data_IF_785534761367
#
_entry.id   IF_785534761367
#
_cell.length_a   1.000
_cell.length_b   1.000
_cell.length_c   1.000
_cell.angle_alpha   90.00
_cell.angle_beta   90.00
_cell.angle_gamma   90.00
#
_symmetry.space_group_name_H-M   'P 1'
#
loop_
_entity.id
_entity.type
_entity.pdbx_description
1 polymer ?
#
# COMPACT_ATOMS: atom_id res chain seq x y z
N UNK A 1 -36.03 43.94 -18.80
CA UNK A 1 -35.44 43.70 -17.69
C UNK A 1 -35.19 42.45 -16.96
N UNK A 2 -36.02 41.70 -17.42
CA UNK A 2 -36.33 39.89 -16.97
C UNK A 2 -35.39 39.23 -17.51
N UNK A 3 -34.81 39.58 -18.69
CA UNK A 3 -33.83 38.63 -19.41
C UNK A 3 -32.45 38.67 -18.95
N UNK A 4 -32.41 40.04 -18.72
CA UNK A 4 -30.79 40.30 -17.89
C UNK A 4 -30.95 39.90 -16.45
N UNK A 5 -31.59 40.39 -15.86
CA UNK A 5 -32.19 39.27 -14.12
C UNK A 5 -31.63 37.81 -14.38
N UNK A 6 -32.06 37.06 -15.45
CA UNK A 6 -32.10 35.81 -15.69
C UNK A 6 -30.92 35.20 -16.20
N UNK A 7 -29.96 36.16 -17.18
CA UNK A 7 -28.85 35.94 -17.50
C UNK A 7 -27.70 35.93 -15.97
N UNK A 8 -28.09 37.20 -15.16
CA UNK A 8 -27.50 37.56 -14.07
C UNK A 8 -27.42 36.36 -13.15
N UNK A 9 -28.46 35.75 -12.68
CA UNK A 9 -28.75 34.63 -12.49
C UNK A 9 -27.81 33.18 -12.74
N UNK A 10 -28.06 32.82 -13.86
CA UNK A 10 -26.91 31.62 -14.62
C UNK A 10 -25.95 32.07 -14.14
N UNK A 11 -25.07 32.92 -14.69
CA UNK A 11 -23.65 33.46 -14.60
C UNK A 11 -23.32 33.03 -12.74
N UNK A 12 -24.10 33.93 -11.64
CA UNK A 12 -23.85 33.26 -10.38
C UNK A 12 -24.29 31.90 -10.04
N UNK A 13 -24.70 31.06 -11.03
CA UNK A 13 -25.10 30.00 -10.66
C UNK A 13 -23.88 28.70 -11.00
N UNK A 14 -23.30 29.10 -12.11
CA UNK A 14 -22.08 28.87 -12.64
C UNK A 14 -20.91 29.40 -12.03
N UNK A 15 -20.53 30.39 -11.93
CA UNK A 15 -19.44 30.61 -10.58
C UNK A 15 -19.73 29.79 -9.32
N UNK A 16 -20.76 29.37 -8.83
CA UNK A 16 -20.98 28.67 -7.42
C UNK A 16 -20.84 27.15 -8.26
N UNK A 17 -20.67 26.54 -8.82
CA UNK A 17 -20.68 25.55 -8.91
C UNK A 17 -18.87 25.36 -9.33
N UNK A 18 -18.48 26.40 -10.04
CA UNK A 18 -16.69 25.59 -10.26
C UNK A 18 -15.99 26.14 -8.87
N UNK A 19 -16.54 26.50 -7.56
CA UNK A 19 -16.22 26.45 -6.35
C UNK A 19 -15.83 25.18 -5.71
N UNK A 20 -16.33 24.32 -6.01
CA UNK A 20 -16.34 23.04 -5.45
C UNK A 20 -15.39 22.21 -6.18
N UNK A 21 -14.90 22.43 -7.36
CA UNK A 21 -13.53 22.08 -8.07
C UNK A 21 -12.25 21.53 -7.41
N UNK A 22 -11.92 21.93 -6.37
CA UNK A 22 -10.62 22.40 -5.69
C UNK A 22 -10.57 21.29 -4.61
N UNK A 23 -11.63 19.96 -4.26
CA UNK A 23 -11.59 19.16 -2.95
C UNK A 23 -10.45 17.94 -3.48
N UNK A 24 -9.73 17.96 -4.65
CA UNK A 24 -9.00 16.65 -4.96
C UNK A 24 -7.60 17.11 -4.90
N UNK A 25 -7.03 18.27 -5.04
CA UNK A 25 -5.71 18.91 -4.82
C UNK A 25 -5.33 19.02 -3.97
N UNK A 26 -5.98 18.55 -2.19
CA UNK A 26 -5.71 18.75 -1.00
C UNK A 26 -4.82 17.38 -0.49
N UNK A 27 -4.81 16.05 -0.91
CA UNK A 27 -4.15 14.60 -1.04
C UNK A 27 -2.96 14.96 -1.35
N UNK A 28 -1.90 15.97 -0.47
CA UNK A 28 -0.61 16.32 -0.63
C UNK A 28 0.60 14.80 0.65
N UNK A 29 1.01 13.73 -0.38
CA UNK A 29 2.07 13.49 0.48
C UNK A 29 3.10 14.24 1.39
N UNK A 30 3.23 14.17 2.60
CA UNK A 30 3.94 14.41 3.45
C UNK A 30 5.06 13.98 3.38
N UNK A 31 6.24 14.34 2.67
CA UNK A 31 7.42 14.02 2.53
C UNK A 31 8.43 14.05 3.50
N UNK A 32 8.29 15.14 4.53
CA UNK A 32 8.89 15.36 5.79
C UNK A 32 8.18 15.34 7.27
N UNK A 33 8.48 13.83 7.84
CA UNK A 33 7.70 13.59 9.13
C UNK A 33 8.35 14.83 10.25
N UNK A 34 7.49 15.62 11.14
CA UNK A 34 8.20 16.34 12.08
C UNK A 34 8.27 15.99 13.11
N UNK A 35 8.69 14.47 13.30
CA UNK A 35 9.23 13.55 14.15
C UNK A 35 10.48 12.77 13.65
N UNK A 36 11.84 12.37 14.68
CA UNK A 36 12.79 11.98 14.94
C UNK A 36 12.28 10.59 14.66
N UNK A 37 12.54 9.54 13.20
CA UNK A 37 12.06 8.27 13.51
C UNK A 37 13.97 8.08 13.29
N UNK A 38 14.01 6.48 13.99
CA UNK A 38 15.36 6.06 14.03
C UNK A 38 15.89 5.47 12.55
N UNK A 39 16.69 4.76 12.57
CA UNK A 39 17.30 3.93 11.84
C UNK A 39 16.40 2.55 11.57
N UNK A 40 15.47 2.76 10.30
CA UNK A 40 15.00 2.17 9.61
C UNK A 40 15.42 0.92 9.08
N UNK A 41 14.80 -0.46 9.35
CA UNK A 41 15.82 -1.74 8.72
C UNK A 41 14.82 -2.75 8.45
N UNK A 42 15.31 -3.52 7.59
CA UNK A 42 14.30 -4.49 7.00
C UNK A 42 15.49 -5.56 6.75
N UNK A 43 14.75 -6.92 7.57
CA UNK A 43 15.07 -8.41 7.59
C UNK A 43 14.25 -8.84 6.55
N UNK A 44 14.80 -9.97 6.09
CA UNK A 44 14.18 -10.97 5.15
C UNK A 44 13.90 -12.30 6.10
N UNK A 45 12.54 -13.14 5.99
CA UNK A 45 12.80 -14.30 7.04
C UNK A 45 12.20 -15.07 5.59
N UNK A 46 12.45 -16.59 6.10
CA UNK A 46 11.58 -17.28 5.57
C UNK A 46 11.09 -18.65 6.34
N UNK A 47 10.10 -19.46 5.72
CA UNK A 47 9.62 -20.21 7.00
C UNK A 47 10.40 -21.88 7.57
N UNK A 48 11.19 -21.94 6.50
CA UNK A 48 12.29 -22.69 6.29
C UNK A 48 11.66 -24.57 6.22
N UNK A 49 10.20 -24.78 5.86
CA UNK A 49 9.54 -26.08 4.96
C UNK A 49 8.89 -25.49 3.95
N UNK A 50 8.40 -26.54 3.06
CA UNK A 50 7.77 -26.55 1.90
C UNK A 50 6.21 -26.02 2.19
N UNK A 51 6.04 -24.68 1.32
CA UNK A 51 4.77 -24.00 1.18
C UNK A 51 4.29 -22.95 2.66
N UNK A 52 5.68 -22.97 3.10
CA UNK A 52 6.03 -22.11 4.70
C UNK A 52 5.86 -20.73 4.13
N UNK A 53 6.06 -19.87 3.17
CA UNK A 53 6.09 -18.85 2.47
C UNK A 53 7.34 -18.07 3.24
N UNK A 54 7.52 -16.58 2.54
CA UNK A 54 8.27 -15.82 3.01
C UNK A 54 8.57 -14.60 2.96
N UNK A 55 8.98 -13.57 3.33
CA UNK A 55 8.92 -12.11 3.64
C UNK A 55 9.69 -11.15 4.02
N UNK A 56 9.09 -9.95 4.27
CA UNK A 56 10.29 -9.22 4.67
C UNK A 56 9.34 -8.17 6.11
N UNK A 57 10.36 -8.55 7.06
CA UNK A 57 10.28 -7.59 8.93
C UNK A 57 10.49 -6.59 8.42
N UNK A 58 10.10 -5.14 8.67
CA UNK A 58 10.28 -3.63 8.45
C UNK A 58 10.28 -3.02 9.63
N UNK A 59 11.33 -2.58 10.35
CA UNK A 59 11.55 -2.46 11.82
C UNK A 59 11.50 -0.83 11.97
N UNK A 60 10.55 0.06 12.31
CA UNK A 60 10.81 1.41 12.70
C UNK A 60 10.89 1.58 13.97
N UNK A 61 12.17 1.86 14.30
CA UNK A 61 12.59 2.66 15.67
C UNK A 61 11.30 3.66 15.99
N UNK A 62 10.97 4.16 16.95
CA UNK A 62 10.38 5.39 17.16
C UNK A 62 10.81 6.11 18.46
N UNK A 63 11.48 7.33 18.46
CA UNK A 63 12.11 8.05 20.04
C UNK A 63 11.08 8.52 20.84
N UNK A 64 9.74 8.65 20.59
CA UNK A 64 8.90 9.65 21.03
C UNK A 64 7.37 8.75 20.76
N UNK A 65 6.93 7.86 22.18
CA UNK A 65 5.85 7.23 22.61
C UNK A 65 4.48 7.90 22.37
N UNK A 66 4.56 9.02 22.19
CA UNK A 66 3.34 9.72 21.86
C UNK A 66 2.56 9.17 20.70
N UNK A 67 3.51 8.98 19.71
CA UNK A 67 2.90 8.56 18.40
C UNK A 67 2.72 7.00 17.97
N UNK A 68 1.30 6.82 17.17
CA UNK A 68 0.83 5.43 17.13
C UNK A 68 0.97 5.43 15.11
N UNK A 69 2.28 4.45 14.74
CA UNK A 69 1.72 4.39 13.56
C UNK A 69 1.01 2.91 13.12
N UNK A 70 0.13 3.63 11.96
CA UNK A 70 -0.82 2.40 11.53
C UNK A 70 -0.43 1.33 10.66
N UNK A 71 0.15 2.00 9.45
CA UNK A 71 0.26 1.33 8.48
C UNK A 71 1.51 1.57 8.12
N UNK A 72 1.80 0.51 6.95
CA UNK A 72 3.42 1.20 6.32
C UNK A 72 2.98 0.57 4.98
N UNK A 73 3.39 1.40 3.93
CA UNK A 73 3.85 1.05 2.74
C UNK A 73 5.40 1.11 1.90
N UNK A 74 5.79 -0.09 1.61
CA UNK A 74 7.08 -0.57 1.15
C UNK A 74 6.74 -1.13 -0.14
N UNK A 75 7.02 -1.12 -1.74
CA UNK A 75 7.37 -1.89 -2.67
C UNK A 75 5.78 -2.20 -3.20
N UNK A 76 5.05 -1.45 -3.43
CA UNK A 76 3.48 -1.90 -3.67
C UNK A 76 2.75 -2.13 -2.61
N UNK A 77 3.34 -2.84 -1.70
CA UNK A 77 2.52 -3.05 -0.68
C UNK A 77 2.09 -2.61 0.34
N UNK A 78 1.25 -3.16 1.38
CA UNK A 78 0.42 -2.22 2.61
C UNK A 78 0.37 -3.03 3.65
N UNK A 79 1.11 -2.98 4.62
CA UNK A 79 0.57 -3.47 5.88
C UNK A 79 0.19 -2.94 7.14
N UNK A 80 -0.58 -3.30 7.62
CA UNK A 80 -0.70 -3.26 9.44
C UNK A 80 0.77 -3.13 10.13
N UNK A 81 1.18 -1.85 10.86
CA UNK A 81 2.53 -1.95 11.91
C UNK A 81 1.90 -2.43 13.27
N UNK A 82 2.53 -3.19 13.80
CA UNK A 82 2.39 -3.56 15.35
C UNK A 82 3.30 -3.32 16.38
N UNK A 83 3.07 -3.43 17.14
CA UNK A 83 4.39 -2.70 18.17
C UNK A 83 4.66 -4.35 18.95
N UNK A 84 6.45 -4.26 19.16
CA UNK A 84 6.72 -5.80 19.16
C UNK A 84 6.34 -4.94 20.79
N UNK A 85 5.34 -6.19 21.63
CA UNK A 85 5.53 -6.28 23.20
C UNK A 85 6.45 -5.92 24.01
N UNK A 86 8.57 -6.11 23.44
CA UNK A 86 9.23 -6.18 24.51
C UNK A 86 9.93 -4.76 24.31
N UNK A 87 9.18 -3.93 23.36
CA UNK A 87 9.72 -2.71 22.76
C UNK A 87 8.66 -1.80 22.60
N UNK A 88 8.32 -0.82 23.64
CA UNK A 88 7.17 -0.04 23.42
C UNK A 88 7.75 0.97 22.07
N UNK A 89 8.80 0.91 21.79
CA UNK A 89 9.26 2.39 20.90
C UNK A 89 9.55 1.21 19.40
N UNK A 90 9.03 0.52 19.20
CA UNK A 90 9.71 -0.42 18.18
C UNK A 90 8.36 -0.84 17.27
N UNK A 91 8.03 -0.45 16.35
CA UNK A 91 6.97 -0.98 14.99
C UNK A 91 7.51 -1.86 14.16
N UNK A 92 6.95 -3.16 14.26
CA UNK A 92 7.15 -4.25 12.94
C UNK A 92 6.04 -4.08 12.25
N UNK A 93 6.70 -4.13 10.83
CA UNK A 93 5.81 -4.49 9.63
C UNK A 93 5.75 -5.64 9.24
N UNK A 94 5.04 -6.33 9.62
CA UNK A 94 5.26 -8.21 8.30
C UNK A 94 4.76 -7.89 7.04
N UNK A 95 5.29 -8.18 6.17
CA UNK A 95 4.95 -8.39 3.97
C UNK A 95 5.53 -9.83 4.34
N UNK A 96 3.93 -10.64 4.19
CA UNK A 96 4.11 -11.94 3.80
C UNK A 96 4.34 -12.01 2.33
N UNK A 97 5.11 -12.51 1.64
CA UNK A 97 4.67 -13.54 0.03
C UNK A 97 4.04 -14.52 0.34
N UNK A 98 2.93 -14.78 0.38
CA UNK A 98 1.95 -15.89 -0.15
C UNK A 98 2.89 -17.12 -0.68
N UNK A 99 3.13 -17.91 -0.12
CA UNK A 99 4.02 -19.29 -0.69
C UNK A 99 2.97 -19.37 -2.14
N UNK A 100 3.66 -19.30 -3.46
CA UNK A 100 3.18 -19.71 -4.52
C UNK A 100 2.71 -21.79 -3.60
N UNK A 101 1.59 -22.26 -3.34
CA UNK A 101 0.74 -23.53 -3.04
C UNK A 101 1.70 -24.22 -4.33
N UNK A 102 2.04 -25.38 -4.53
CA UNK A 102 2.48 -26.19 -5.24
C UNK A 102 1.43 -26.40 -6.78
N UNK A 103 1.45 -25.91 -7.34
CA UNK A 103 0.03 -26.21 -8.07
C UNK A 103 0.98 -27.38 -8.99
N UNK A 104 0.36 -28.60 -8.46
CA UNK A 104 0.65 -29.23 -9.29
C UNK A 104 0.11 -29.54 -11.42
N UNK A 105 1.87 -29.21 -11.62
CA UNK A 105 1.85 -28.61 -12.76
C UNK A 105 2.03 -30.41 -13.74
N UNK A 106 1.85 -30.44 -14.59
CA UNK A 106 2.19 -32.11 -15.31
C UNK A 106 3.15 -31.48 -16.18
N UNK A 107 4.05 -32.19 -16.16
CA UNK A 107 5.47 -31.83 -16.76
C UNK A 107 5.98 -33.23 -17.35
N UNK A 108 5.51 -33.18 -18.36
CA UNK A 108 5.06 -34.69 -19.72
C UNK A 108 5.73 -34.73 -21.13
N UNK A 109 6.38 -35.95 -21.52
CA UNK A 109 6.96 -35.25 -22.58
C UNK A 109 6.06 -35.22 -23.91
N UNK A 110 4.76 -35.18 -23.91
CA UNK A 110 3.77 -34.88 -24.76
C UNK A 110 2.60 -33.92 -24.25
N UNK A 111 3.31 -32.86 -25.26
CA UNK A 111 3.10 -31.37 -25.11
C UNK A 111 1.28 -31.06 -24.85
N UNK A 112 0.43 -31.85 -24.88
CA UNK A 112 -0.68 -31.85 -25.12
C UNK A 112 -1.32 -32.60 -24.04
N UNK A 113 -0.45 -32.98 -22.77
CA UNK A 113 -1.01 -33.36 -21.40
C UNK A 113 -0.65 -32.30 -20.59
N UNK A 114 -0.09 -31.19 -21.19
CA UNK A 114 0.43 -29.59 -19.91
C UNK A 114 -0.61 -28.73 -20.75
N UNK A 115 -1.57 -29.03 -21.39
CA UNK A 115 -2.44 -27.96 -22.01
C UNK A 115 -3.51 -27.67 -20.50
N UNK A 116 -3.42 -28.49 -19.77
CA UNK A 116 -4.35 -28.07 -18.85
C UNK A 116 -4.03 -27.38 -17.13
N UNK A 117 -2.32 -26.96 -17.29
CA UNK A 117 -1.34 -26.54 -16.47
C UNK A 117 -1.55 -24.19 -16.39
N UNK A 118 -2.32 -24.80 -15.44
CA UNK A 118 -2.49 -23.36 -14.71
C UNK A 118 -2.32 -22.38 -14.51
N UNK A 119 -1.68 -21.01 -14.80
CA UNK A 119 -0.66 -19.74 -14.55
C UNK A 119 -0.96 -19.67 -12.51
N UNK A 120 0.30 -19.57 -11.83
CA UNK A 120 -0.23 -19.63 -10.31
C UNK A 120 -0.66 -18.30 -10.12
N UNK A 121 -1.77 -18.33 -9.05
CA UNK A 121 -2.51 -17.02 -8.95
C UNK A 121 -1.96 -15.43 -8.32
N UNK A 122 -1.78 -14.96 -9.77
CA UNK A 122 -1.40 -13.67 -9.65
C UNK A 122 -1.61 -12.63 -8.26
N UNK A 123 -0.53 -11.72 -7.70
CA UNK A 123 -0.78 -11.73 -6.57
C UNK A 123 -1.95 -10.45 -6.43
N UNK A 124 -2.95 -10.57 -6.90
CA UNK A 124 -4.11 -9.81 -6.80
C UNK A 124 -5.05 -8.93 -5.59
N UNK A 125 -4.89 -9.30 -4.76
CA UNK A 125 -5.36 -9.25 -3.49
C UNK A 125 -4.53 -7.77 -2.74
N UNK A 126 -4.03 -6.49 -3.33
CA UNK A 126 -3.32 -5.64 -2.54
C UNK A 126 -4.23 -4.94 -2.86
N UNK A 127 -4.58 -3.98 -2.11
CA UNK A 127 -5.44 -2.83 -1.61
C UNK A 127 -4.72 -1.61 -2.86
N UNK A 128 -5.40 -0.72 -3.38
CA UNK A 128 -4.48 0.12 -4.28
C UNK A 128 -4.11 1.19 -3.83
N UNK A 129 -3.13 1.43 -3.58
CA UNK A 129 -2.05 2.53 -2.69
C UNK A 129 -2.41 4.13 -3.53
N UNK A 130 -3.12 4.72 -2.81
CA UNK A 130 -3.65 5.73 -3.50
C UNK A 130 -2.63 7.40 -3.46
N UNK A 131 -1.86 6.59 -3.89
CA UNK A 131 -0.37 7.17 -4.21
C UNK A 131 0.57 6.70 -4.79
N UNK A 132 1.49 7.50 -5.62
CA UNK A 132 2.85 7.05 -6.27
C UNK A 132 4.03 6.62 -5.21
N UNK A 133 4.40 5.24 -5.73
CA UNK A 133 5.44 5.15 -4.62
C UNK A 133 6.78 4.78 -5.55
N UNK A 134 8.11 5.29 -5.36
CA UNK A 134 8.74 4.81 -5.63
C UNK A 134 9.63 3.37 -5.47
N UNK A 135 10.29 2.87 -6.46
CA UNK A 135 10.59 1.43 -5.81
C UNK A 135 11.25 1.03 -4.96
N UNK A 136 11.82 1.91 -4.34
CA UNK A 136 12.54 1.92 -2.75
C UNK A 136 12.11 2.97 -1.47
N UNK A 137 11.20 3.16 -2.07
CA UNK A 137 10.69 4.46 -1.01
C UNK A 137 9.40 3.36 0.17
N UNK A 138 9.37 3.72 1.34
CA UNK A 138 8.85 3.49 2.39
C UNK A 138 8.16 4.68 3.12
N UNK A 139 6.65 4.39 3.21
CA UNK A 139 5.62 5.52 4.10
C UNK A 139 5.35 5.34 4.68
#
# INVERSE_FOLDING_TARGET
>A
MKTVKQILGVLIMLVFMISFSQCSSTKKLQEKVPIAIGKVYVQKWVAGIEGGGSGLYIFIPVSDASITLDSVYFRGKATKLSVKYQNKNMYVGNFINPSKQKHDIIMSGDSKAEYGNTLPPSSKEQKPIPFELKDDECV
#
